data_IF_634157294145
#
_entry.id   IF_634157294145
#
_cell.length_a   1.000
_cell.length_b   1.000
_cell.length_c   1.000
_cell.angle_alpha   90.00
_cell.angle_beta   90.00
_cell.angle_gamma   90.00
#
_symmetry.space_group_name_H-M   'P 1'
#
loop_
_entity.id
_entity.type
_entity.pdbx_description
1 polymer ?
#
# COMPACT_ATOMS: atom_id res chain seq x y z
N UNK A 1 -44.42 48.14 -32.92
CA UNK A 1 -43.75 48.47 -31.72
C UNK A 1 -42.66 46.65 -31.79
N UNK A 2 -41.86 47.00 -31.97
CA UNK A 2 -40.97 45.84 -31.94
C UNK A 2 -40.20 45.62 -30.76
N UNK A 3 -40.70 44.88 -29.53
CA UNK A 3 -39.91 44.62 -28.41
C UNK A 3 -38.49 43.97 -28.85
N UNK A 4 -37.07 44.86 -28.64
CA UNK A 4 -36.14 44.69 -28.31
C UNK A 4 -35.88 43.64 -27.45
N UNK A 5 -35.51 42.47 -27.72
CA UNK A 5 -34.84 41.17 -27.22
C UNK A 5 -33.10 42.16 -26.57
N UNK A 6 -32.99 41.89 -25.86
CA UNK A 6 -31.70 42.90 -25.13
C UNK A 6 -31.05 41.32 -24.96
N UNK A 7 -30.09 40.93 -26.02
CA UNK A 7 -29.13 40.24 -25.70
C UNK A 7 -28.16 40.07 -24.60
N UNK A 8 -28.72 39.59 -23.83
CA UNK A 8 -27.44 39.52 -22.34
C UNK A 8 -26.19 38.91 -22.75
N UNK A 9 -24.97 39.87 -22.51
CA UNK A 9 -23.30 39.48 -23.02
C UNK A 9 -22.84 38.25 -22.32
N UNK A 10 -22.23 37.82 -22.95
CA UNK A 10 -21.66 36.48 -22.34
C UNK A 10 -21.54 36.28 -20.66
N UNK A 11 -20.39 37.65 -20.38
CA UNK A 11 -20.05 37.73 -18.95
C UNK A 11 -21.53 38.03 -17.78
N UNK A 12 -22.56 38.54 -18.24
CA UNK A 12 -23.84 38.78 -17.39
C UNK A 12 -24.55 37.75 -17.39
N UNK A 13 -24.22 36.67 -18.30
CA UNK A 13 -25.05 35.33 -18.28
C UNK A 13 -24.30 34.73 -17.03
N UNK A 14 -23.01 34.53 -17.37
CA UNK A 14 -21.54 33.86 -16.54
C UNK A 14 -22.11 34.34 -14.88
N UNK A 15 -22.31 35.83 -14.76
CA UNK A 15 -22.37 36.24 -13.27
C UNK A 15 -23.87 35.89 -12.53
N UNK A 16 -24.87 35.69 -13.66
CA UNK A 16 -25.80 35.13 -13.26
C UNK A 16 -26.14 33.64 -12.54
N UNK A 17 -25.13 33.15 -13.36
CA UNK A 17 -25.28 31.16 -13.07
C UNK A 17 -24.03 31.56 -11.80
N UNK A 18 -23.19 32.18 -11.94
CA UNK A 18 -21.89 31.81 -10.57
C UNK A 18 -22.98 32.49 -9.65
N UNK A 19 -24.01 33.35 -9.28
CA UNK A 19 -24.66 33.97 -8.23
C UNK A 19 -25.93 32.52 -7.78
N UNK A 20 -26.33 31.92 -8.89
CA UNK A 20 -27.31 31.13 -8.41
C UNK A 20 -26.91 29.92 -7.87
N UNK A 21 -25.15 29.23 -8.48
CA UNK A 21 -24.33 28.34 -8.13
C UNK A 21 -24.32 28.46 -6.18
N UNK A 22 -23.89 30.28 -5.70
CA UNK A 22 -23.36 30.31 -4.45
C UNK A 22 -24.76 30.04 -4.02
N UNK A 23 -26.08 30.66 -4.10
CA UNK A 23 -27.03 30.37 -3.69
C UNK A 23 -27.13 28.90 -2.93
N UNK A 24 -26.76 27.98 -4.11
CA UNK A 24 -27.11 26.59 -3.99
C UNK A 24 -25.89 26.35 -3.29
N UNK A 25 -24.84 26.37 -3.43
CA UNK A 25 -23.67 26.38 -2.27
C UNK A 25 -24.39 26.10 -0.48
N UNK A 26 -24.76 27.64 -0.69
CA UNK A 26 -25.04 28.29 0.37
C UNK A 26 -25.99 27.42 1.44
N UNK A 27 -27.11 27.00 0.57
CA UNK A 27 -28.12 26.26 0.81
C UNK A 27 -27.88 24.47 1.14
N UNK A 28 -26.93 24.14 0.37
CA UNK A 28 -26.37 22.64 0.63
C UNK A 28 -25.43 22.50 1.90
N UNK A 29 -24.34 23.49 2.36
CA UNK A 29 -23.82 23.67 3.77
C UNK A 29 -24.78 23.67 4.77
N UNK A 30 -26.31 24.46 4.53
CA UNK A 30 -27.02 24.81 5.68
C UNK A 30 -27.67 23.52 5.57
N UNK A 31 -27.93 22.58 4.68
CA UNK A 31 -28.29 21.36 4.72
C UNK A 31 -27.99 20.38 5.45
N UNK A 32 -26.62 20.13 5.05
CA UNK A 32 -25.60 18.94 5.32
C UNK A 32 -24.32 19.35 5.94
N UNK A 33 -24.07 20.60 6.73
CA UNK A 33 -23.25 21.52 7.41
C UNK A 33 -21.89 22.27 6.23
N UNK A 34 -21.28 23.06 7.00
CA UNK A 34 -20.09 23.45 5.98
C UNK A 34 -18.86 22.35 5.73
N UNK A 35 -18.72 22.58 4.78
CA UNK A 35 -17.34 21.97 3.62
C UNK A 35 -18.15 20.65 2.99
N UNK A 36 -19.01 20.67 3.36
CA UNK A 36 -19.72 19.23 2.48
C UNK A 36 -19.93 19.71 0.55
N UNK A 37 -19.44 20.49 0.16
CA UNK A 37 -19.39 21.21 -1.25
C UNK A 37 -18.09 22.25 -1.10
N UNK A 38 -16.95 22.07 -1.86
CA UNK A 38 -15.45 22.52 -1.56
C UNK A 38 -15.04 22.87 -3.28
N UNK A 39 -14.15 23.97 -3.39
CA UNK A 39 -13.29 24.09 -4.60
C UNK A 39 -12.50 23.70 -4.04
N UNK A 40 -11.66 22.88 -5.19
CA UNK A 40 -10.90 22.05 -4.92
C UNK A 40 -9.12 23.00 -4.86
N UNK A 41 -9.12 23.92 -5.33
CA UNK A 41 -8.25 24.95 -5.11
C UNK A 41 -8.20 25.74 -4.07
N UNK A 42 -9.08 25.69 -3.43
CA UNK A 42 -9.40 26.30 -1.73
C UNK A 42 -9.00 25.55 -0.82
N UNK A 43 -8.18 24.69 -0.76
CA UNK A 43 -7.54 23.68 0.24
C UNK A 43 -6.14 23.10 -0.50
N UNK A 44 -5.11 24.13 -0.19
CA UNK A 44 -3.62 23.17 -1.04
C UNK A 44 -3.40 22.34 -0.27
N UNK A 45 -3.81 22.03 1.16
CA UNK A 45 -3.63 20.52 2.03
C UNK A 45 -3.98 19.60 1.00
N UNK A 46 -4.43 19.40 0.30
CA UNK A 46 -5.10 17.97 -0.35
C UNK A 46 -4.35 17.95 -1.79
N UNK A 47 -2.96 18.29 -1.80
CA UNK A 47 -2.41 17.85 -3.18
C UNK A 47 -0.90 17.01 -2.30
N UNK A 48 -0.72 16.96 -0.62
CA UNK A 48 0.16 16.09 0.08
C UNK A 48 -0.37 15.08 0.35
N UNK A 49 -0.66 13.52 -0.27
CA UNK A 49 -1.07 12.98 0.01
C UNK A 49 0.22 12.48 1.53
N UNK A 50 -0.66 12.32 2.53
CA UNK A 50 -0.09 11.77 3.37
C UNK A 50 -0.60 10.14 3.24
N UNK A 51 1.45 9.67 3.75
CA UNK A 51 1.69 8.46 3.35
C UNK A 51 2.51 7.74 4.68
N UNK A 52 2.65 6.55 4.47
CA UNK A 52 3.09 5.52 5.34
C UNK A 52 4.47 4.75 4.11
N UNK A 53 5.84 4.66 5.25
CA UNK A 53 6.73 4.19 4.19
C UNK A 53 6.50 2.76 4.19
N UNK A 54 6.43 2.54 2.89
CA UNK A 54 6.83 0.77 2.72
C UNK A 54 7.82 0.25 3.24
N UNK A 55 9.08 0.65 3.85
CA UNK A 55 10.12 -0.29 4.33
C UNK A 55 11.82 -0.55 2.90
N UNK A 56 10.58 0.07 1.80
CA UNK A 56 11.95 -0.18 0.30
C UNK A 56 11.55 1.36 0.25
N UNK A 57 12.79 1.54 -0.11
CA UNK A 57 12.86 3.13 -1.25
C UNK A 57 12.32 2.89 -3.14
N UNK A 58 12.45 1.84 -3.12
CA UNK A 58 12.65 1.17 -4.52
C UNK A 58 10.69 1.38 -4.49
N UNK A 59 10.16 0.57 -3.91
CA UNK A 59 8.72 0.58 -3.42
C UNK A 59 7.89 1.39 -3.24
N UNK A 60 8.47 2.55 -2.29
CA UNK A 60 7.76 4.28 -2.12
C UNK A 60 8.40 4.99 -3.61
N UNK A 61 9.46 4.75 -4.64
CA UNK A 61 9.24 5.36 -5.77
C UNK A 61 8.46 4.75 -6.74
N UNK A 62 7.97 3.47 -6.58
CA UNK A 62 7.10 2.82 -7.50
C UNK A 62 5.98 3.12 -7.14
N UNK A 63 5.06 3.44 -6.07
CA UNK A 63 3.60 4.07 -5.66
C UNK A 63 4.24 5.66 -5.58
N UNK A 64 5.22 6.17 -6.35
CA UNK A 64 5.14 7.73 -6.67
C UNK A 64 4.60 8.95 -6.21
N UNK A 65 4.11 8.52 -4.89
CA UNK A 65 3.83 9.25 -3.66
C UNK A 65 5.09 9.32 -2.19
N UNK A 66 5.94 8.10 -2.59
CA UNK A 66 6.96 8.06 -1.54
C UNK A 66 6.21 6.68 -0.01
N UNK A 67 5.19 6.02 -0.59
CA UNK A 67 4.49 5.41 0.08
C UNK A 67 3.04 4.65 0.31
N UNK A 68 2.69 3.57 1.28
CA UNK A 68 1.61 3.99 0.96
C UNK A 68 0.42 4.69 1.48
N UNK A 69 -0.72 5.24 0.84
CA UNK A 69 -1.75 6.52 1.17
C UNK A 69 -2.56 5.93 2.33
N UNK A 70 -2.00 7.39 2.68
CA UNK A 70 -3.52 7.20 4.03
C UNK A 70 -4.62 7.89 3.95
N UNK A 71 -5.67 6.87 4.68
CA UNK A 71 -7.28 7.63 4.44
C UNK A 71 -7.51 6.29 2.76
N UNK A 72 -6.99 5.44 2.74
CA UNK A 72 -7.38 4.51 1.14
C UNK A 72 -7.23 3.09 1.71
N UNK A 73 -7.30 2.07 0.48
CA UNK A 73 -7.81 0.82 0.75
C UNK A 73 -6.43 -0.10 -0.23
N UNK A 74 -5.77 -0.42 0.09
CA UNK A 74 -4.53 -1.02 -0.51
C UNK A 74 -4.74 -2.29 -0.66
N UNK A 75 -4.73 -3.48 -1.39
CA UNK A 75 -4.49 -4.83 -1.90
C UNK A 75 -2.69 -5.20 -1.77
N UNK A 76 -2.54 -5.72 -1.43
CA UNK A 76 -1.05 -6.72 -1.68
C UNK A 76 -1.41 -8.17 -1.88
N UNK A 77 -1.03 -8.70 -3.22
CA UNK A 77 -1.37 -10.05 -3.56
C UNK A 77 -0.58 -10.36 -3.94
N UNK A 78 -0.54 -12.14 -4.25
CA UNK A 78 0.78 -12.73 -5.05
C UNK A 78 0.43 -14.42 -4.51
N UNK A 79 1.24 -15.09 -5.02
CA UNK A 79 1.23 -16.56 -4.45
C UNK A 79 1.72 -16.55 -2.97
N UNK A 80 1.45 -17.82 -2.49
CA UNK A 80 2.60 -18.09 -1.09
C UNK A 80 3.40 -17.60 -1.12
N UNK A 81 3.80 -17.37 -0.21
CA UNK A 81 5.33 -16.82 -0.06
C UNK A 81 6.41 -16.48 -0.71
N UNK A 82 5.61 -15.26 -1.44
CA UNK A 82 5.89 -14.36 -2.25
C UNK A 82 6.87 -12.89 -1.76
N UNK A 83 6.38 -13.02 0.22
CA UNK A 83 6.69 -11.55 0.73
C UNK A 83 5.36 -10.72 0.96
N UNK A 84 4.10 -11.08 0.59
CA UNK A 84 3.42 -10.01 0.95
C UNK A 84 3.16 -9.86 2.64
N UNK A 85 2.78 -10.88 3.21
CA UNK A 85 3.09 -10.41 5.05
C UNK A 85 4.19 -9.72 5.29
N UNK A 86 5.32 -10.14 4.96
CA UNK A 86 6.54 -8.92 4.71
C UNK A 86 6.29 -7.53 5.06
N UNK A 87 5.65 -7.10 3.33
CA UNK A 87 5.91 -5.73 3.11
C UNK A 87 4.66 -5.54 4.21
N UNK A 88 3.66 -5.82 4.78
CA UNK A 88 2.57 -5.23 5.45
C UNK A 88 2.93 -5.21 6.87
N UNK A 89 4.08 -6.07 7.46
CA UNK A 89 5.02 -5.88 8.46
C UNK A 89 5.46 -4.77 8.55
N UNK A 90 6.22 -4.33 7.15
CA UNK A 90 7.12 -3.08 7.36
C UNK A 90 6.67 -2.21 6.80
N UNK A 91 5.57 -1.94 6.67
CA UNK A 91 4.68 -0.94 6.90
C UNK A 91 4.19 -0.16 8.42
N UNK A 92 3.57 -1.71 9.03
CA UNK A 92 2.94 -1.85 10.12
C UNK A 92 4.96 -1.00 11.30
N UNK A 93 5.63 -1.55 11.01
CA UNK A 93 7.12 -0.88 11.62
C UNK A 93 7.07 0.13 11.41
N UNK A 94 6.89 0.48 10.37
CA UNK A 94 7.52 2.48 9.41
C UNK A 94 5.99 3.43 9.77
N UNK A 95 5.21 2.88 9.88
CA UNK A 95 3.89 3.73 10.83
C UNK A 95 4.58 3.80 12.42
N UNK A 96 5.12 2.72 12.87
CA UNK A 96 5.02 2.71 14.46
C UNK A 96 6.25 4.03 14.78
N UNK A 97 7.35 3.40 13.90
CA UNK A 97 8.61 4.48 13.85
C UNK A 97 8.44 5.78 14.19
N UNK A 98 6.75 6.34 13.11
CA UNK A 98 6.61 7.60 12.76
C UNK A 98 5.68 8.01 14.25
N UNK A 99 5.32 7.62 15.23
CA UNK A 99 4.18 7.04 16.48
C UNK A 99 3.42 6.80 15.82
N UNK A 100 2.91 6.36 14.96
CA UNK A 100 1.27 5.82 14.74
C UNK A 100 1.09 4.68 15.26
N UNK A 101 -0.14 4.66 15.50
CA UNK A 101 -0.88 3.80 15.81
C UNK A 101 -1.01 2.34 15.01
N UNK A 102 -1.18 0.98 15.04
CA UNK A 102 -1.26 -0.04 14.40
C UNK A 102 -1.80 -0.94 15.09
N UNK A 103 -2.68 -1.89 14.07
CA UNK A 103 -3.24 -2.88 14.09
C UNK A 103 -3.46 -3.96 12.99
N UNK A 104 -3.07 -5.34 13.18
CA UNK A 104 -3.34 -6.45 12.46
C UNK A 104 -4.57 -7.14 12.57
N UNK A 105 -5.50 -7.52 12.08
CA UNK A 105 -6.65 -8.70 11.99
C UNK A 105 -5.70 -9.71 11.42
N UNK A 106 -5.47 -10.98 12.15
CA UNK A 106 -4.84 -12.28 11.67
C UNK A 106 -5.85 -13.23 11.42
N UNK A 107 -6.23 -13.21 10.68
CA UNK A 107 -7.75 -13.95 10.44
C UNK A 107 -7.34 -15.67 9.97
N UNK A 108 -5.73 -15.73 9.55
CA UNK A 108 -5.08 -17.29 9.14
C UNK A 108 -4.41 -17.60 10.43
N UNK A 109 -4.67 -17.03 11.64
CA UNK A 109 -3.97 -17.25 13.01
C UNK A 109 -2.10 -17.71 13.14
N UNK A 110 -1.60 -17.17 12.01
CA UNK A 110 -0.36 -17.56 11.62
C UNK A 110 0.38 -16.26 11.67
N UNK A 111 0.69 -15.30 12.58
CA UNK A 111 1.29 -13.95 13.06
C UNK A 111 2.28 -14.59 13.48
N UNK A 112 3.79 -14.72 13.03
CA UNK A 112 5.03 -14.80 13.95
C UNK A 112 5.85 -13.48 14.26
N UNK A 113 5.58 -13.55 15.95
CA UNK A 113 5.51 -12.48 16.74
C UNK A 113 7.29 -12.28 17.15
N UNK A 114 8.00 -13.55 16.47
CA UNK A 114 9.13 -13.27 16.41
C UNK A 114 9.78 -12.44 15.37
N UNK A 115 9.30 -12.97 13.97
CA UNK A 115 9.66 -12.03 12.79
C UNK A 115 9.27 -10.98 12.93
N UNK A 116 7.97 -10.42 13.41
CA UNK A 116 7.39 -9.28 13.04
C UNK A 116 8.39 -8.47 14.27
N UNK A 117 9.04 -8.61 15.51
CA UNK A 117 9.95 -8.13 16.07
C UNK A 117 11.42 -8.06 15.14
N UNK A 118 12.14 -9.02 14.69
CA UNK A 118 13.19 -8.43 13.66
C UNK A 118 13.22 -7.61 12.68
N UNK A 119 11.75 -7.53 11.94
CA UNK A 119 11.72 -6.16 11.10
C UNK A 119 11.41 -5.12 11.35
N UNK A 120 11.72 -4.58 13.11
CA UNK A 120 11.51 -4.00 13.75
C UNK A 120 9.96 -3.16 14.40
N UNK A 121 9.19 -4.23 14.41
CA UNK A 121 7.34 -4.07 15.24
C UNK A 121 7.86 -4.23 16.52
N UNK A 122 7.07 -2.78 17.23
CA UNK A 122 7.14 -2.81 18.55
C UNK A 122 6.01 -3.57 19.15
N UNK A 123 5.85 -4.95 19.64
CA UNK A 123 4.77 -5.91 20.03
C UNK A 123 4.37 -5.62 20.74
N UNK A 124 4.70 -4.34 21.60
CA UNK A 124 3.98 -3.90 22.65
C UNK A 124 2.71 -2.94 22.69
N UNK A 125 3.21 -2.13 21.68
CA UNK A 125 2.13 -1.05 21.37
C UNK A 125 1.49 -1.41 19.86
N UNK A 126 1.74 -3.05 19.08
CA UNK A 126 0.47 -3.33 18.65
C UNK A 126 -0.66 -3.83 18.73
N UNK A 127 -1.69 -3.75 18.35
CA UNK A 127 -2.72 -4.29 18.37
C UNK A 127 -3.08 -5.76 17.58
N UNK A 128 -3.36 -6.73 17.74
CA UNK A 128 -4.00 -7.68 17.26
C UNK A 128 -4.96 -8.40 17.60
N UNK A 129 -5.68 -9.03 16.25
CA UNK A 129 -7.52 -9.72 16.66
C UNK A 129 -7.29 -10.52 15.79
N UNK A 130 -7.97 -11.73 16.36
CA UNK A 130 -7.86 -13.37 15.50
C UNK A 130 -9.13 -13.60 15.64
N UNK A 131 -10.09 -13.24 14.35
CA UNK A 131 -11.25 -13.35 14.63
C UNK A 131 -11.64 -14.56 14.29
N UNK A 132 -13.04 -15.03 15.03
CA UNK A 132 -13.76 -16.53 14.60
C UNK A 132 -13.90 -16.68 12.66
N UNK A 133 -14.61 -15.18 12.34
CA UNK A 133 -15.23 -15.75 10.99
C UNK A 133 -15.05 -13.81 10.56
N UNK A 134 -15.18 -13.80 9.50
CA UNK A 134 -14.79 -13.07 8.38
C UNK A 134 -15.66 -11.25 8.63
N UNK A 135 -17.23 -11.58 9.35
CA UNK A 135 -18.30 -10.60 9.79
C UNK A 135 -17.37 -10.24 10.46
N UNK A 136 -16.68 -11.07 12.06
CA UNK A 136 -16.19 -10.68 12.98
C UNK A 136 -14.81 -9.88 12.91
N UNK A 137 -14.12 -9.94 11.70
CA UNK A 137 -12.66 -9.32 11.66
C UNK A 137 -13.07 -8.33 10.85
N UNK A 138 -13.89 -8.03 9.98
CA UNK A 138 -14.47 -6.95 9.31
C UNK A 138 -15.14 -6.12 10.20
N UNK A 139 -15.79 -6.20 11.27
CA UNK A 139 -16.51 -5.40 12.18
C UNK A 139 -15.57 -4.73 13.27
N UNK A 140 -14.43 -5.70 14.13
CA UNK A 140 -13.76 -5.31 14.46
C UNK A 140 -12.73 -4.36 13.70
N UNK A 141 -12.52 -4.43 12.08
CA UNK A 141 -11.76 -3.65 11.79
C UNK A 141 -12.44 -2.58 11.33
N UNK A 142 -13.33 -2.07 11.34
CA UNK A 142 -14.35 -1.11 11.12
C UNK A 142 -14.47 -0.13 12.67
N UNK A 143 -14.57 -0.79 13.57
CA UNK A 143 -14.49 -0.44 14.68
C UNK A 143 -13.21 0.41 15.15
N UNK A 144 -11.87 -0.33 14.43
CA UNK A 144 -10.59 0.13 14.98
C UNK A 144 -10.69 1.81 14.07
N UNK A 145 -10.96 1.40 12.79
CA UNK A 145 -10.85 2.62 12.27
C UNK A 145 -11.59 4.07 12.41
N UNK A 146 -12.93 3.35 12.62
CA UNK A 146 -14.26 4.27 13.03
C UNK A 146 -13.42 5.67 14.35
N UNK A 147 -12.85 4.61 15.30
CA UNK A 147 -12.32 5.75 16.66
C UNK A 147 -11.34 6.81 16.25
N UNK A 148 -10.65 6.86 14.61
CA UNK A 148 -10.34 7.60 14.55
C UNK A 148 -8.35 7.72 14.97
N UNK A 149 -8.34 6.45 16.08
CA UNK A 149 -6.77 6.40 16.67
C UNK A 149 -5.81 5.57 15.75
N UNK A 150 -5.85 4.77 14.44
CA UNK A 150 -5.15 4.06 14.04
C UNK A 150 -4.87 4.74 12.65
N UNK A 151 -3.76 4.53 12.36
CA UNK A 151 -2.75 5.24 11.68
C UNK A 151 -2.89 3.78 10.34
N UNK A 152 -2.90 2.79 10.82
CA UNK A 152 -2.31 1.63 9.92
C UNK A 152 -3.39 -0.04 10.37
N UNK A 153 -4.34 0.08 9.82
CA UNK A 153 -4.70 -1.52 9.55
C UNK A 153 -4.44 -2.55 9.01
N UNK A 154 -4.28 -3.68 9.23
CA UNK A 154 -3.69 -4.58 8.13
C UNK A 154 -4.32 -6.01 8.37
N UNK A 155 -5.17 -6.48 7.43
CA UNK A 155 -5.80 -7.68 7.56
C UNK A 155 -5.46 -8.66 6.63
N UNK A 156 -4.89 -9.96 7.37
CA UNK A 156 -4.40 -10.65 6.92
C UNK A 156 -5.01 -12.56 6.79
N UNK A 157 -5.47 -13.24 6.15
CA UNK A 157 -5.80 -12.62 4.97
C UNK A 157 -7.32 -12.50 4.12
N UNK A 158 -7.56 -11.86 2.90
CA UNK A 158 -8.76 -11.85 2.47
C UNK A 158 -9.40 -13.53 2.38
N UNK A 159 -8.59 -14.62 2.03
CA UNK A 159 -8.75 -15.36 1.71
C UNK A 159 -9.22 -16.52 3.21
N UNK A 160 -8.91 -16.14 4.37
CA UNK A 160 -9.21 -16.60 5.50
C UNK A 160 -10.53 -15.52 5.99
N UNK A 161 -10.71 -14.88 5.25
CA UNK A 161 -12.66 -14.52 5.94
C UNK A 161 -13.77 -15.02 5.57
N UNK A 162 -13.78 -15.93 6.45
CA UNK A 162 -15.20 -17.36 6.18
C UNK A 162 -15.96 -16.75 6.18
N UNK A 163 -17.58 -16.92 6.15
CA UNK A 163 -18.61 -16.09 6.45
C UNK A 163 -19.10 -17.07 7.12
N UNK A 164 -19.80 -16.61 8.33
CA UNK A 164 -20.03 -17.04 9.76
C UNK A 164 -20.79 -18.04 9.23
N UNK A 165 -21.78 -18.18 8.17
CA UNK A 165 -23.17 -18.82 7.53
C UNK A 165 -22.28 -20.06 6.87
N UNK A 166 -21.06 -20.03 6.49
CA UNK A 166 -20.25 -20.92 5.99
C UNK A 166 -19.86 -21.61 6.82
N UNK A 167 -19.18 -21.19 7.80
CA UNK A 167 -18.69 -21.88 9.53
C UNK A 167 -19.91 -22.74 9.71
N UNK A 168 -20.93 -22.37 10.24
CA UNK A 168 -21.96 -23.32 10.46
C UNK A 168 -22.96 -23.94 10.08
N UNK A 169 -22.45 -23.68 8.61
CA UNK A 169 -23.09 -24.76 7.90
C UNK A 169 -22.50 -26.39 7.83
N UNK A 170 -23.38 -27.27 7.19
CA UNK A 170 -22.79 -28.61 7.16
C UNK A 170 -21.60 -28.92 5.82
N UNK A 171 -20.32 -30.18 6.39
CA UNK A 171 -19.10 -29.97 5.91
C UNK A 171 -19.76 -30.38 3.77
N UNK A 172 -19.51 -30.08 3.19
CA UNK A 172 -19.52 -30.08 1.66
C UNK A 172 -20.88 -29.56 0.94
N UNK A 173 -21.52 -28.49 1.82
CA UNK A 173 -22.44 -27.33 1.61
C UNK A 173 -21.68 -26.91 0.98
N UNK A 174 -22.67 -26.23 -0.44
CA UNK A 174 -21.81 -25.12 -1.46
C UNK A 174 -22.56 -24.07 -1.32
N UNK A 175 -22.11 -23.06 -0.63
CA UNK A 175 -22.60 -21.61 -0.22
C UNK A 175 -21.58 -20.63 -1.23
N UNK A 176 -21.74 -20.87 -2.46
CA UNK A 176 -21.40 -20.11 -3.51
C UNK A 176 -21.29 -18.27 -3.31
N UNK A 177 -20.65 -17.75 -3.49
CA UNK A 177 -20.27 -16.10 -3.22
C UNK A 177 -20.90 -15.45 -2.05
N UNK A 178 -20.66 -16.19 -1.00
CA UNK A 178 -21.15 -15.83 0.39
C UNK A 178 -20.05 -14.47 0.93
N UNK A 179 -18.70 -15.25 0.52
CA UNK A 179 -17.84 -14.28 0.42
C UNK A 179 -17.89 -12.46 0.27
N UNK A 180 -17.79 -13.28 -1.65
CA UNK A 180 -17.95 -11.99 -2.18
C UNK A 180 -19.24 -10.61 -1.67
N UNK A 181 -19.88 -11.33 -0.87
CA UNK A 181 -21.11 -10.32 -0.82
C UNK A 181 -20.62 -9.74 0.66
N UNK A 182 -20.17 -10.73 1.52
CA UNK A 182 -19.58 -10.25 2.93
C UNK A 182 -18.47 -8.46 2.17
N UNK A 183 -17.28 -8.87 1.43
CA UNK A 183 -16.61 -8.34 1.12
C UNK A 183 -17.02 -6.79 0.50
N UNK A 184 -18.12 -7.53 -0.42
CA UNK A 184 -18.78 -5.90 -1.01
C UNK A 184 -19.81 -5.03 -0.37
N UNK A 185 -20.20 -5.90 0.49
CA UNK A 185 -20.71 -4.90 2.02
C UNK A 185 -19.80 -4.12 3.04
N UNK A 186 -18.65 -4.98 3.34
CA UNK A 186 -17.74 -4.52 4.29
C UNK A 186 -16.99 -3.30 3.63
N UNK A 187 -16.52 -3.19 2.47
CA UNK A 187 -16.03 -2.01 1.44
C UNK A 187 -16.52 -0.85 1.44
N UNK A 188 -17.89 -1.19 1.63
CA UNK A 188 -18.48 0.30 0.86
C UNK A 188 -18.96 0.68 2.62
N UNK A 189 -19.43 -0.13 3.84
CA UNK A 189 -19.12 0.74 4.80
C UNK A 189 -17.28 1.51 5.15
N UNK A 190 -16.37 0.42 5.16
CA UNK A 190 -15.09 0.66 5.08
C UNK A 190 -14.35 2.30 4.62
N UNK A 191 -14.74 2.22 3.45
CA UNK A 191 -14.21 2.75 2.60
C UNK A 191 -14.68 4.64 3.20
N UNK A 192 -15.84 4.70 3.81
CA UNK A 192 -16.23 6.35 3.79
C UNK A 192 -15.18 6.30 5.10
N UNK A 193 -15.39 5.27 6.21
CA UNK A 193 -14.99 5.78 7.48
C UNK A 193 -12.97 6.19 7.06
N UNK A 194 -12.71 5.03 6.29
CA UNK A 194 -11.13 5.23 5.89
C UNK A 194 -10.89 6.10 5.89
N UNK A 195 -11.16 7.09 5.12
CA UNK A 195 -11.14 8.22 3.78
C UNK A 195 -11.42 9.30 5.25
N UNK A 196 -12.18 9.47 6.15
CA UNK A 196 -12.72 10.26 7.12
C UNK A 196 -11.56 10.38 8.18
N UNK A 197 -11.41 9.03 8.64
CA UNK A 197 -10.59 9.13 9.68
C UNK A 197 -8.63 8.85 9.36
N UNK A 198 -8.49 9.16 7.97
CA UNK A 198 -7.11 8.91 7.21
C UNK A 198 -6.45 7.82 7.85
N UNK A 199 -6.92 6.49 7.71
CA UNK A 199 -6.22 5.93 8.08
C UNK A 199 -6.13 4.38 6.76
N UNK A 200 -4.54 4.24 6.60
CA UNK A 200 -4.05 3.60 5.81
C UNK A 200 -4.37 2.12 6.42
N UNK A 201 -5.91 1.19 5.16
CA UNK A 201 -5.94 -0.19 5.28
C UNK A 201 -5.49 -0.94 4.00
N UNK A 202 -4.76 -1.70 4.51
CA UNK A 202 -4.38 -3.24 3.91
C UNK A 202 -4.84 -4.36 4.03
N UNK A 203 -5.33 -4.63 2.98
CA UNK A 203 -5.76 -6.57 2.28
C UNK A 203 -4.74 -7.23 1.82
N UNK A 204 -4.11 -7.80 2.38
CA UNK A 204 -3.15 -9.16 1.96
C UNK A 204 -4.20 -10.35 1.50
N UNK A 205 -4.10 -10.24 -0.28
CA UNK A 205 -4.88 -11.49 -0.89
C UNK A 205 -4.33 -12.54 -1.45
N UNK A 206 -4.65 -13.76 -1.33
CA UNK A 206 -4.23 -14.67 -2.17
C UNK A 206 -5.07 -14.85 -3.70
N UNK A 207 -3.71 -15.53 -4.67
CA UNK A 207 -3.84 -15.73 -5.88
C UNK A 207 -4.53 -17.50 -6.01
N UNK A 208 -5.75 -17.13 -6.80
CA UNK A 208 -6.12 -18.28 -7.30
C UNK A 208 -6.38 -18.70 -8.94
N UNK A 209 -5.86 -19.97 -8.91
CA UNK A 209 -6.64 -20.47 -10.41
C UNK A 209 -8.10 -20.15 -10.87
N UNK A 210 -8.64 -19.48 -11.87
CA UNK A 210 -9.82 -19.94 -12.61
C UNK A 210 -9.68 -21.49 -13.43
N UNK A 211 -10.49 -22.46 -13.14
CA UNK A 211 -10.42 -23.77 -13.90
C UNK A 211 -11.09 -23.19 -15.03
N UNK A 212 -10.58 -23.83 -16.21
CA UNK A 212 -11.15 -23.75 -17.36
C UNK A 212 -11.07 -22.68 -18.85
N UNK A 213 -9.95 -21.81 -17.77
CA UNK A 213 -9.76 -20.60 -19.10
C UNK A 213 -8.40 -20.84 -19.84
N UNK A 214 -9.10 -21.25 -21.12
CA UNK A 214 -7.74 -21.50 -22.34
C UNK A 214 -6.94 -20.22 -22.71
N UNK A 215 -7.32 -19.37 -22.44
CA UNK A 215 -7.12 -17.68 -23.06
C UNK A 215 -7.08 -16.66 -22.32
N UNK A 216 -5.85 -16.16 -22.04
CA UNK A 216 -6.00 -15.02 -21.24
C UNK A 216 -5.37 -15.01 -19.75
N UNK A 217 -5.30 -14.37 -18.93
CA UNK A 217 -4.98 -14.53 -17.63
C UNK A 217 -5.96 -15.14 -16.38
N UNK A 218 -5.97 -16.74 -16.54
CA UNK A 218 -6.10 -17.65 -15.80
C UNK A 218 -6.48 -17.04 -14.12
N UNK A 219 -5.09 -16.32 -13.18
CA UNK A 219 -5.03 -16.19 -11.93
C UNK A 219 -6.26 -14.56 -11.09
N UNK A 220 -6.74 -15.04 -10.40
CA UNK A 220 -7.66 -14.11 -9.66
C UNK A 220 -7.13 -14.19 -8.49
N UNK A 221 -8.14 -13.00 -7.33
CA UNK A 221 -7.68 -12.76 -6.34
C UNK A 221 -8.80 -13.22 -5.28
N UNK A 222 -9.03 -14.10 -4.08
CA UNK A 222 -10.31 -14.09 -3.69
C UNK A 222 -11.47 -13.22 -3.04
N UNK A 223 -12.21 -13.30 -1.97
CA UNK A 223 -13.04 -12.37 -2.15
C UNK A 223 -13.76 -11.87 -3.10
N UNK A 224 -13.84 -12.04 -4.01
CA UNK A 224 -14.86 -11.48 -5.32
C UNK A 224 -14.05 -10.69 -6.23
N UNK A 225 -14.95 -9.24 -6.71
CA UNK A 225 -14.59 -8.31 -7.55
C UNK A 225 -14.37 -6.77 -6.84
N UNK A 226 -14.82 -6.71 -5.39
CA UNK A 226 -15.43 -5.89 -4.52
C UNK A 226 -13.84 -4.71 -4.83
N UNK A 227 -13.10 -6.06 -3.94
CA UNK A 227 -11.84 -5.07 -3.62
C UNK A 227 -11.33 -4.72 -4.81
N UNK A 228 -11.09 -5.25 -6.13
CA UNK A 228 -10.68 -4.76 -7.19
C UNK A 228 -10.79 -3.35 -7.49
N UNK A 229 -12.31 -2.82 -7.16
CA UNK A 229 -12.65 -1.39 -7.28
C UNK A 229 -12.53 -0.50 -5.93
N UNK A 230 -12.88 -1.17 -5.06
CA UNK A 230 -12.21 -0.10 -3.78
C UNK A 230 -10.96 0.44 -3.67
N UNK A 231 -10.02 -0.48 -3.89
CA UNK A 231 -8.68 -0.97 -3.69
C UNK A 231 -7.91 0.55 -4.10
N UNK A 232 -7.68 1.41 -3.62
CA UNK A 232 -6.81 2.97 -4.74
C UNK A 232 -5.84 2.55 -5.61
N UNK A 233 -4.97 1.35 -4.42
CA UNK A 233 -3.70 0.64 -4.72
C UNK A 233 -3.71 -0.78 -4.86
N UNK A 234 -3.38 -1.63 -5.64
CA UNK A 234 -3.21 -2.47 -5.87
C UNK A 234 -1.58 -3.48 -6.23
N UNK A 235 -1.07 -3.85 -5.44
CA UNK A 235 0.44 -4.59 -6.12
C UNK A 235 0.38 -6.10 -5.76
N UNK A 236 0.88 -6.43 -6.95
CA UNK A 236 1.50 -7.74 -7.09
C UNK A 236 2.84 -8.18 -6.63
N UNK A 237 2.97 -8.91 -5.94
CA UNK A 237 4.27 -9.70 -5.34
C UNK A 237 4.37 -11.25 -5.97
N UNK A 238 5.89 -10.97 -6.37
CA UNK A 238 6.16 -12.10 -7.23
C UNK A 238 8.04 -12.57 -6.74
N UNK A 239 7.57 -13.56 -6.52
CA UNK A 239 9.26 -14.15 -5.93
C UNK A 239 10.08 -14.68 -7.41
N UNK A 240 10.96 -14.17 -7.76
CA UNK A 240 11.59 -13.84 -8.62
C UNK A 240 12.93 -15.38 -8.79
N UNK A 241 13.94 -14.68 -8.00
CA UNK A 241 14.82 -16.06 -7.98
C UNK A 241 15.35 -16.00 -6.88
N UNK A 242 15.86 -17.31 -6.11
CA UNK A 242 16.27 -17.53 -4.84
C UNK A 242 17.62 -16.90 -4.71
N UNK A 243 18.03 -16.31 -3.42
CA UNK A 243 19.00 -15.68 -3.21
C UNK A 243 20.05 -16.88 -2.12
N UNK A 244 21.07 -17.10 -2.08
CA UNK A 244 21.60 -18.72 -1.72
C UNK A 244 22.90 -18.27 -1.16
N UNK A 245 23.32 -19.20 -0.54
CA UNK A 245 24.88 -18.89 0.20
C UNK A 245 25.44 -20.56 0.09
N UNK A 246 26.08 -21.16 -1.16
CA UNK A 246 26.26 -22.35 -1.57
C UNK A 246 25.11 -22.83 -1.83
N UNK A 247 24.41 -23.94 -0.94
CA UNK A 247 23.41 -24.55 -0.57
C UNK A 247 22.40 -24.06 -0.04
N UNK A 248 22.35 -23.48 0.85
CA UNK A 248 21.56 -22.58 1.87
C UNK A 248 20.91 -21.52 1.21
N UNK A 249 19.82 -22.03 1.52
CA UNK A 249 18.83 -20.61 1.06
C UNK A 249 18.96 -19.50 2.00
N UNK A 250 19.06 -18.46 1.87
CA UNK A 250 19.11 -16.71 2.59
C UNK A 250 18.15 -16.07 2.36
N UNK A 251 17.38 -16.51 1.13
CA UNK A 251 16.85 -15.03 1.04
C UNK A 251 15.37 -15.20 -0.66
N UNK A 252 14.69 -14.45 -1.05
CA UNK A 252 14.13 -14.40 -2.49
C UNK A 252 14.27 -12.81 -3.04
N UNK A 253 15.09 -13.07 -4.51
CA UNK A 253 14.64 -12.01 -4.83
C UNK A 253 13.37 -11.25 -5.04
N UNK A 254 12.49 -10.30 -5.18
CA UNK A 254 11.02 -10.34 -4.90
C UNK A 254 10.94 -9.20 -6.05
N UNK A 255 9.97 -9.62 -6.94
CA UNK A 255 9.38 -8.15 -7.57
C UNK A 255 7.95 -7.61 -7.63
N UNK A 256 7.84 -6.79 -7.36
CA UNK A 256 6.35 -5.97 -6.94
C UNK A 256 6.32 -4.63 -7.72
N UNK A 257 4.79 -4.86 -8.43
CA UNK A 257 3.97 -4.27 -9.56
C UNK A 257 2.98 -3.45 -9.04
N UNK A 258 3.34 -2.24 -9.34
CA UNK A 258 1.89 -1.70 -9.17
C UNK A 258 0.67 -1.10 -10.03
N UNK A 259 0.20 -2.32 -10.02
CA UNK A 259 -1.27 -3.23 -11.44
C UNK A 259 -2.26 -2.23 -11.29
N UNK A 260 -2.43 -1.11 -10.23
CA UNK A 260 -3.74 -0.35 -10.15
C UNK A 260 -3.08 0.81 -8.94
N UNK A 261 -3.29 2.62 -9.44
CA UNK A 261 -3.03 3.13 -8.61
C UNK A 261 -3.83 4.72 -8.59
N UNK A 262 -4.40 5.18 -7.83
CA UNK A 262 -5.26 6.28 -8.51
C UNK A 262 -4.68 7.60 -7.61
N UNK A 263 -3.05 7.39 -7.28
CA UNK A 263 -2.48 8.16 -6.77
C UNK A 263 -1.45 9.34 -8.00
N UNK A 264 -1.21 8.46 -8.15
CA UNK A 264 0.35 8.36 -9.28
C UNK A 264 0.15 7.47 -10.49
N UNK A 265 0.72 7.57 -11.41
CA UNK A 265 0.75 6.51 -12.78
C UNK A 265 1.24 5.30 -12.77
N UNK A 266 0.08 3.88 -12.92
CA UNK A 266 0.44 2.57 -12.36
C UNK A 266 1.43 2.24 -13.09
N UNK A 267 1.31 0.83 -13.17
CA UNK A 267 2.34 -0.34 -13.96
C UNK A 267 3.81 0.24 -13.27
N UNK A 268 4.40 0.89 -12.80
CA UNK A 268 5.58 0.78 -12.14
C UNK A 268 6.07 -0.59 -11.56
N UNK A 269 7.20 -0.99 -11.53
CA UNK A 269 7.98 -2.09 -10.71
C UNK A 269 9.02 -1.30 -9.73
N UNK A 270 9.44 -2.49 -9.07
CA UNK A 270 9.83 -2.40 -7.64
C UNK A 270 10.71 -3.33 -7.48
N UNK A 271 12.09 -3.70 -7.74
CA UNK A 271 12.98 -5.42 -7.15
C UNK A 271 13.75 -4.87 -5.87
N UNK A 272 13.74 -5.67 -5.41
CA UNK A 272 14.36 -5.85 -4.03
C UNK A 272 14.38 -7.53 -3.31
N UNK A 273 15.44 -7.55 -2.56
CA UNK A 273 15.70 -8.78 -1.56
C UNK A 273 15.16 -8.55 -0.52
N UNK A 274 14.00 -9.47 -0.44
CA UNK A 274 13.49 -10.13 0.82
C UNK A 274 14.77 -11.35 1.79
N UNK A 275 15.56 -10.87 2.71
CA UNK A 275 16.07 -11.94 3.66
C UNK A 275 15.66 -12.83 4.83
N UNK A 276 15.20 -13.69 4.64
CA UNK A 276 14.73 -14.98 5.55
C UNK A 276 15.13 -14.19 7.35
N UNK A 277 14.30 -14.39 8.47
CA UNK A 277 14.54 -13.95 9.15
C UNK A 277 14.90 -12.24 9.47
N UNK A 278 15.28 -11.07 8.49
CA UNK A 278 15.18 -9.80 8.40
C UNK A 278 14.80 -8.68 7.70
N UNK A 279 13.73 -9.95 6.77
CA UNK A 279 12.67 -8.84 6.04
C UNK A 279 13.26 -8.00 4.90
N UNK A 280 13.04 -7.19 3.98
CA UNK A 280 13.58 -6.38 3.13
C UNK A 280 14.89 -5.50 3.29
N UNK A 281 16.11 -5.94 2.23
CA UNK A 281 17.43 -5.97 2.56
C UNK A 281 17.59 -4.51 2.05
N UNK A 282 17.91 -3.68 3.15
CA UNK A 282 18.08 -1.81 2.92
C UNK A 282 19.23 -2.04 2.48
N UNK A 283 20.46 -2.43 3.15
CA UNK A 283 21.51 -2.26 2.43
C UNK A 283 21.48 -2.83 0.74
N UNK A 284 21.14 -3.66 0.63
CA UNK A 284 20.61 -4.32 -0.70
C UNK A 284 20.50 -3.55 -1.61
N UNK A 285 18.95 -3.01 -1.17
CA UNK A 285 18.76 -2.18 -2.26
C UNK A 285 19.02 -0.45 -2.56
N UNK A 286 20.21 -0.20 -1.58
CA UNK A 286 21.36 0.75 -1.19
C UNK A 286 22.05 0.64 -2.44
N UNK A 287 22.46 -0.39 -2.73
CA UNK A 287 23.50 -1.19 -3.89
C UNK A 287 22.90 -1.27 -5.11
N UNK A 288 21.78 -1.65 -4.97
CA UNK A 288 21.12 -1.89 -6.41
C UNK A 288 20.62 -0.78 -7.24
N UNK A 289 20.08 0.39 -6.46
CA UNK A 289 19.53 1.87 -6.25
C UNK A 289 20.93 2.45 -6.99
N UNK A 290 21.64 2.52 -6.02
CA UNK A 290 23.33 3.40 -6.07
C UNK A 290 23.79 3.21 -7.40
N UNK A 291 23.35 1.73 -7.95
CA UNK A 291 24.23 1.43 -9.15
C UNK A 291 23.05 1.64 -10.23
N UNK A 292 21.99 1.60 -10.12
CA UNK A 292 21.10 2.16 -11.38
C UNK A 292 21.30 3.73 -11.65
N UNK A 293 21.31 4.45 -10.81
CA UNK A 293 21.25 5.86 -11.18
C UNK A 293 22.88 6.48 -10.61
N UNK A 294 23.69 5.95 -10.98
CA UNK A 294 24.68 5.49 -11.31
C UNK A 294 25.44 6.91 -9.81
N UNK A 295 25.21 6.42 -9.02
CA UNK A 295 25.80 7.08 -7.46
C UNK A 295 26.80 6.03 -7.36
N UNK A 296 26.80 4.99 -7.23
CA UNK A 296 27.86 3.79 -6.76
C UNK A 296 28.12 3.71 -8.36
N UNK A 297 29.34 3.04 -8.26
CA UNK A 297 29.98 2.67 -9.87
C UNK A 297 30.76 1.66 -9.62
N UNK A 298 29.87 0.59 -10.57
CA UNK A 298 30.44 -0.86 -10.57
C UNK A 298 31.61 -1.11 -11.59
N UNK A 299 32.53 -1.74 -11.77
CA UNK A 299 34.06 -1.94 -13.02
C UNK A 299 33.95 -2.97 -12.09
N UNK A 300 33.23 -4.23 -13.04
CA UNK A 300 33.90 -5.81 -12.59
C UNK A 300 33.18 -6.07 -11.77
N UNK A 301 33.92 -6.63 -10.63
CA UNK A 301 33.55 -6.98 -9.35
C UNK A 301 33.51 -5.75 -7.98
N UNK A 302 34.48 -4.64 -8.32
CA UNK A 302 34.38 -3.32 -8.02
C UNK A 302 33.72 -2.69 -7.69
N UNK A 303 33.28 -1.88 -7.03
CA UNK A 303 31.96 -1.18 -6.31
C UNK A 303 33.17 0.52 -5.54
N UNK A 304 32.78 1.88 -6.17
CA UNK A 304 33.35 2.66 -5.88
C UNK A 304 32.48 3.61 -5.48
N UNK A 305 32.45 4.32 -4.88
CA UNK A 305 31.58 6.04 -4.31
C UNK A 305 32.38 7.14 -4.22
N UNK A 306 31.96 8.24 -4.89
CA UNK A 306 32.99 9.23 -4.87
C UNK A 306 34.42 9.13 -5.13
N UNK A 307 34.79 8.30 -6.03
CA UNK A 307 36.16 8.22 -6.53
C UNK A 307 36.98 7.12 -5.40
N UNK A 308 36.42 6.72 -4.52
CA UNK A 308 37.14 6.09 -3.70
C UNK A 308 36.40 4.16 -3.73
N UNK A 309 37.31 3.34 -3.31
CA UNK A 309 36.84 1.49 -3.89
C UNK A 309 36.14 1.51 -2.43
N UNK A 310 34.93 1.07 -2.13
CA UNK A 310 34.20 0.55 -1.51
C UNK A 310 34.68 -1.27 -0.64
N UNK A 311 34.04 -2.17 -1.36
CA UNK A 311 34.52 -3.73 -1.41
C UNK A 311 34.58 -4.27 -2.99
N UNK A 312 34.94 -5.26 -3.24
CA UNK A 312 34.46 -5.59 -4.34
C UNK A 312 33.71 -7.67 -3.54
N UNK A 313 32.52 -7.02 -4.57
CA UNK A 313 31.36 -8.13 -4.85
C UNK A 313 30.06 -7.52 -3.62
N UNK A 314 29.17 -7.67 -4.19
CA UNK A 314 28.02 -7.06 -3.34
C UNK A 314 27.71 -7.15 -2.28
N UNK A 315 28.11 -8.48 -1.50
CA UNK A 315 28.11 -8.81 -0.02
C UNK A 315 29.20 -8.23 0.56
N UNK A 316 29.81 -8.17 0.05
CA UNK A 316 30.98 -7.35 0.63
C UNK A 316 30.75 -5.91 1.07
N UNK A 317 30.46 -5.59 -0.25
CA UNK A 317 29.59 -3.81 0.05
C UNK A 317 28.38 -4.07 1.34
N UNK A 318 27.52 -4.76 1.06
CA UNK A 318 26.55 -4.82 2.11
C UNK A 318 27.53 -4.48 3.88
N UNK A 319 28.04 -5.57 3.83
CA UNK A 319 28.63 -5.95 5.14
C UNK A 319 29.60 -4.66 5.31
N UNK A 320 30.28 -3.47 4.60
CA UNK A 320 30.40 -2.63 4.55
C UNK A 320 29.78 -1.48 4.97
N UNK A 321 28.37 -1.57 4.39
CA UNK A 321 27.25 -0.58 5.03
C UNK A 321 26.87 -0.53 6.02
N UNK A 322 26.20 -1.90 6.83
CA UNK A 322 26.45 -2.18 7.59
C UNK A 322 26.50 -1.81 9.04
N UNK A 323 27.98 -1.82 8.76
CA UNK A 323 29.22 -1.37 9.22
C UNK A 323 29.30 0.30 9.54
N UNK A 324 28.99 0.58 8.56
CA UNK A 324 29.18 2.29 8.32
C UNK A 324 27.96 2.35 8.10
N UNK A 325 26.60 3.24 9.15
CA UNK A 325 25.34 3.99 8.82
C UNK A 325 25.56 4.72 8.24
N UNK A 326 26.84 6.00 8.92
CA UNK A 326 26.84 7.24 8.20
C UNK A 326 26.81 7.37 6.53
N UNK A 327 27.98 6.15 6.14
CA UNK A 327 27.87 6.42 4.83
C UNK A 327 26.62 5.27 3.77
N UNK A 328 26.08 4.51 4.68
CA UNK A 328 24.90 4.00 4.08
C UNK A 328 23.97 5.03 4.28
N UNK A 329 23.23 6.68 4.74
CA UNK A 329 22.82 7.32 5.06
C UNK A 329 22.76 8.30 4.08
N UNK A 330 24.66 8.21 3.38
CA UNK A 330 24.65 9.39 2.79
C UNK A 330 24.21 9.01 1.09
N UNK A 331 24.98 7.61 1.25
CA UNK A 331 24.13 7.21 -0.49
C UNK A 331 22.66 7.45 -0.12
N UNK A 332 22.17 6.83 0.90
CA UNK A 332 20.64 6.68 0.67
C UNK A 332 20.12 8.53 0.26
N UNK A 333 20.27 9.46 0.96
CA UNK A 333 20.37 10.77 0.85
C UNK A 333 20.46 11.15 -0.94
N UNK A 334 21.85 10.38 -1.32
CA UNK A 334 21.80 10.46 -2.48
C UNK A 334 21.01 10.00 -3.88
N UNK A 335 20.37 8.42 -3.35
CA UNK A 335 19.33 8.47 -4.32
C UNK A 335 18.04 8.50 -4.03
N UNK A 336 17.62 9.34 -3.11
CA UNK A 336 16.66 9.77 -3.02
C UNK A 336 16.30 11.18 -3.72
N UNK A 337 17.54 11.53 -3.67
CA UNK A 337 17.31 13.43 -4.14
C UNK A 337 17.98 13.04 -6.34
N UNK A 338 18.35 11.51 -6.32
CA UNK A 338 18.29 11.30 -7.82
C UNK A 338 16.89 11.05 -7.98
N UNK A 339 16.00 10.18 -7.37
CA UNK A 339 14.93 10.02 -7.48
C UNK A 339 13.64 11.06 -7.56
N UNK A 340 14.01 12.03 -6.64
CA UNK A 340 12.91 13.05 -6.95
C UNK A 340 13.32 14.40 -7.67
N UNK A 341 14.46 13.68 -8.71
CA UNK A 341 15.08 14.70 -9.99
C UNK A 341 14.25 13.72 -11.14
N UNK A 342 13.53 13.04 -11.03
CA UNK A 342 12.90 11.70 -12.34
C UNK A 342 11.71 12.71 -12.65
N UNK A 343 11.63 13.61 -13.41
CA UNK A 343 10.13 13.98 -13.68
C UNK A 343 9.52 12.43 -14.68
N UNK A 344 8.47 12.21 -14.06
CA UNK A 344 7.43 11.73 -14.62
C UNK A 344 7.01 11.81 -16.09
#
# INVERSE_FOLDING_TARGET
>A
MAKAVEEKTGAEVNAAKLKALQATIDKIEKDYGKGTIMKLGDQPEWDAAQVIPSGSIALDHALGIGGYPKGRIIEIYGPESSGKTTLAIHAIAEAQKSGGIAAIIDAEHAFDRTYAKSLGVDLETLLISQPDNGEQALEIADNLIRSGAIDIVVIDSVAALTPKAEIEGEMGENKVGLQARLMSQALRKLTANISKTNTCCIFINQLREKIGIMFGNPETTTGGNALKFYASVRIDVRRTTQIKDGEEALGNRTRVKVVKNKMAPPFKKAEFDIVFGEGISHTGEIIDLGVEYDIIKKSGSWFSYNGEKLAQGREAVKTLLRDNPELCDEIEAAIRAALANIKD
#
